data_IF_791997417301
#
_entry.id   IF_791997417301
#
_cell.length_a   1.000
_cell.length_b   1.000
_cell.length_c   1.000
_cell.angle_alpha   90.00
_cell.angle_beta   90.00
_cell.angle_gamma   90.00
#
_symmetry.space_group_name_H-M   'P 1'
#
loop_
_entity.id
_entity.type
_entity.pdbx_description
1 polymer ?
#
# COMPACT_ATOMS: atom_id res chain seq x y z
N UNK A 1 2.79 13.37 -0.10
CA UNK A 1 1.04 13.90 -0.84
C UNK A 1 -0.14 13.39 0.32
N UNK A 2 -0.52 15.09 -0.14
CA UNK A 2 -1.21 16.25 1.03
C UNK A 2 -2.83 15.13 0.89
N UNK A 3 -2.93 14.38 -0.32
CA UNK A 3 -4.26 13.96 -0.84
C UNK A 3 -3.87 12.73 -0.84
N UNK A 4 -2.81 11.95 -0.16
CA UNK A 4 -2.60 10.04 -0.42
C UNK A 4 -2.88 10.01 -1.66
N UNK A 5 -2.72 8.26 -2.23
CA UNK A 5 -2.72 8.35 -3.29
C UNK A 5 -4.02 7.43 -3.91
N UNK A 6 -4.61 7.17 -4.80
CA UNK A 6 -6.25 7.10 -5.47
C UNK A 6 -5.87 5.22 -4.97
N UNK A 7 -6.85 4.81 -4.53
CA UNK A 7 -6.84 3.30 -4.67
C UNK A 7 -6.29 2.56 -6.25
N UNK A 8 -5.56 1.10 -5.99
CA UNK A 8 -5.46 0.53 -7.27
C UNK A 8 -4.22 1.52 -7.90
N UNK A 9 -3.27 2.28 -7.57
CA UNK A 9 -2.78 3.63 -8.06
C UNK A 9 -1.07 2.81 -7.60
N UNK A 10 -0.22 2.78 -8.41
CA UNK A 10 1.03 2.47 -7.96
C UNK A 10 1.51 3.40 -7.42
N UNK A 11 2.38 3.75 -6.23
CA UNK A 11 2.84 4.54 -5.49
C UNK A 11 4.17 4.90 -6.22
N UNK A 12 4.31 5.98 -6.12
CA UNK A 12 5.19 6.83 -7.05
C UNK A 12 6.82 6.76 -6.44
N UNK A 13 6.71 6.49 -5.24
CA UNK A 13 8.05 6.15 -4.42
C UNK A 13 8.80 5.28 -4.16
N UNK A 14 8.28 3.75 -5.20
CA UNK A 14 8.50 2.44 -4.99
C UNK A 14 9.24 2.19 -6.53
N UNK A 15 10.76 1.80 -6.02
CA UNK A 15 11.57 1.72 -7.16
C UNK A 15 10.99 0.69 -8.05
N UNK A 16 11.88 -0.15 -8.91
CA UNK A 16 11.87 -1.60 -10.00
C UNK A 16 11.60 -2.63 -9.18
N UNK A 17 12.00 -2.62 -8.00
CA UNK A 17 11.92 -3.75 -7.28
C UNK A 17 11.23 -4.00 -5.96
N UNK A 18 10.03 -2.28 -6.14
CA UNK A 18 9.13 -2.54 -5.43
C UNK A 18 9.45 -1.98 -3.36
N UNK A 19 10.69 -1.81 -3.81
CA UNK A 19 11.68 -0.67 -2.24
C UNK A 19 10.82 0.73 -2.34
N UNK A 20 10.58 1.50 -1.20
CA UNK A 20 10.47 2.68 -1.13
C UNK A 20 11.43 3.45 -0.57
N UNK A 21 11.75 4.54 -2.61
CA UNK A 21 12.84 4.97 -1.73
C UNK A 21 12.91 6.21 -0.79
N UNK A 22 11.65 6.27 -0.20
CA UNK A 22 12.34 7.35 1.09
C UNK A 22 11.47 6.65 2.51
N UNK A 23 12.11 5.19 2.30
CA UNK A 23 12.20 4.16 4.05
C UNK A 23 12.97 5.05 4.92
N UNK A 24 12.14 5.27 5.86
CA UNK A 24 12.91 6.00 6.95
C UNK A 24 12.85 7.59 6.60
N UNK A 25 12.56 7.80 5.76
CA UNK A 25 12.34 9.49 5.85
C UNK A 25 11.34 9.87 6.05
N UNK A 26 11.06 11.59 7.28
CA UNK A 26 10.40 11.94 7.59
C UNK A 26 9.06 12.59 6.86
N UNK A 27 9.55 12.35 4.65
CA UNK A 27 8.39 12.71 3.94
C UNK A 27 7.92 11.14 3.43
N UNK A 28 7.89 10.19 4.80
CA UNK A 28 6.86 8.82 4.55
C UNK A 28 5.68 9.14 5.10
N UNK A 29 4.63 8.64 4.51
CA UNK A 29 3.59 8.98 4.89
C UNK A 29 3.03 8.22 5.79
N UNK A 30 2.53 8.67 7.37
CA UNK A 30 2.46 7.79 8.68
C UNK A 30 1.72 6.65 8.13
N UNK A 31 0.84 6.34 7.20
CA UNK A 31 -0.13 5.27 7.05
C UNK A 31 1.20 3.77 6.62
N UNK A 32 1.96 4.27 5.47
CA UNK A 32 3.04 3.57 5.16
C UNK A 32 3.74 3.19 6.34
N UNK A 33 3.86 3.69 7.58
CA UNK A 33 4.62 3.11 8.39
C UNK A 33 3.65 2.16 9.47
N UNK A 34 2.29 3.05 9.73
CA UNK A 34 1.94 2.76 10.34
C UNK A 34 0.96 1.09 9.87
N UNK A 35 0.91 0.73 8.75
CA UNK A 35 0.33 -0.80 8.01
C UNK A 35 1.87 -1.34 7.95
N UNK A 36 1.22 -2.70 9.33
CA UNK A 36 2.15 -3.76 8.96
C UNK A 36 1.67 -4.96 8.43
N UNK A 37 2.80 -5.79 7.67
CA UNK A 37 2.59 -6.89 7.13
C UNK A 37 2.11 -8.25 7.43
N UNK A 38 1.35 -8.50 7.29
CA UNK A 38 0.26 -9.36 8.62
C UNK A 38 -0.25 -10.87 7.27
N UNK A 39 -0.06 -12.14 7.78
CA UNK A 39 -0.10 -13.28 6.71
C UNK A 39 -1.70 -13.57 6.27
N UNK A 40 -2.34 -12.89 6.59
CA UNK A 40 -3.44 -13.04 5.91
C UNK A 40 -3.58 -11.54 5.00
N UNK A 41 -3.29 -10.78 5.02
CA UNK A 41 -3.45 -9.80 4.02
C UNK A 41 -2.19 -10.01 2.68
N UNK A 42 -0.93 -10.78 2.88
CA UNK A 42 0.45 -10.84 2.62
C UNK A 42 0.47 -12.29 1.74
N UNK A 43 -0.17 -13.32 2.08
CA UNK A 43 -0.35 -14.35 1.76
C UNK A 43 0.84 -15.12 1.31
N UNK A 44 1.03 -16.15 0.16
CA UNK A 44 1.73 -16.87 -0.96
C UNK A 44 2.30 -16.09 -1.54
N UNK A 45 1.53 -15.07 -2.12
CA UNK A 45 1.71 -14.33 -3.63
C UNK A 45 1.02 -12.54 -3.67
N UNK A 46 2.49 -12.18 -4.29
CA UNK A 46 1.56 -10.96 -4.66
C UNK A 46 0.39 -10.64 -5.05
N UNK A 47 -0.03 -11.76 -6.03
CA UNK A 47 -1.28 -11.63 -6.73
C UNK A 47 -2.30 -11.86 -5.21
N UNK A 48 -2.05 -12.38 -4.36
CA UNK A 48 -3.05 -12.95 -3.14
C UNK A 48 -2.84 -11.44 -2.65
N UNK A 49 -1.96 -10.68 -2.17
CA UNK A 49 -1.95 -9.45 -1.35
C UNK A 49 -2.49 -8.38 -2.39
N UNK A 50 -2.97 -8.66 -3.79
CA UNK A 50 -3.21 -7.38 -4.34
C UNK A 50 -5.24 -7.82 -4.20
N UNK A 51 -5.26 -9.04 -4.09
CA UNK A 51 -6.85 -9.25 -4.07
C UNK A 51 -7.44 -8.56 -2.77
N UNK A 52 -6.38 -8.91 -1.82
CA UNK A 52 -6.98 -8.39 -0.32
C UNK A 52 -7.39 -6.93 -0.49
N UNK A 53 -6.36 -6.43 -1.31
CA UNK A 53 -6.30 -5.13 -0.49
C UNK A 53 -6.93 -4.46 -1.65
N UNK A 54 -7.54 -4.95 -2.55
CA UNK A 54 -8.75 -4.35 -3.64
C UNK A 54 -10.01 -5.06 -2.98
N UNK A 55 -10.04 -6.10 -2.08
CA UNK A 55 -11.35 -5.97 -1.43
C UNK A 55 -11.31 -4.89 -0.49
N UNK A 56 -10.32 -4.45 0.33
CA UNK A 56 -10.40 -3.40 1.19
C UNK A 56 -11.25 -2.55 0.63
N UNK A 57 -10.05 -1.79 -0.66
CA UNK A 57 -10.48 -0.62 -1.07
C UNK A 57 -12.29 -0.48 -1.78
N UNK A 58 -12.50 -1.73 -1.90
CA UNK A 58 -14.34 -1.62 -2.28
C UNK A 58 -14.95 -1.88 -1.24
N UNK A 59 -14.28 -2.40 -0.18
CA UNK A 59 -15.50 -2.35 1.44
C UNK A 59 -15.16 -1.10 1.78
N UNK A 60 -14.45 -0.17 1.57
CA UNK A 60 -13.90 1.10 2.16
C UNK A 60 -14.61 2.36 1.52
N UNK A 61 -15.21 2.18 -0.31
CA UNK A 61 -15.29 2.95 -1.04
C UNK A 61 -16.45 3.94 -0.13
N UNK A 62 -16.35 5.15 -0.64
CA UNK A 62 -17.24 6.23 0.10
C UNK A 62 -18.28 6.23 -1.21
N UNK A 63 -19.49 5.82 -0.93
CA UNK A 63 -20.62 6.15 -1.77
C UNK A 63 -21.02 7.76 -2.06
#
# INVERSE_FOLDING_TARGET
MPNGKPAGVRCAQLDEANGCRIFGQPERPAVCGSLQPEPDMCGRSATHAMHFLTRLEIATAAH
#
